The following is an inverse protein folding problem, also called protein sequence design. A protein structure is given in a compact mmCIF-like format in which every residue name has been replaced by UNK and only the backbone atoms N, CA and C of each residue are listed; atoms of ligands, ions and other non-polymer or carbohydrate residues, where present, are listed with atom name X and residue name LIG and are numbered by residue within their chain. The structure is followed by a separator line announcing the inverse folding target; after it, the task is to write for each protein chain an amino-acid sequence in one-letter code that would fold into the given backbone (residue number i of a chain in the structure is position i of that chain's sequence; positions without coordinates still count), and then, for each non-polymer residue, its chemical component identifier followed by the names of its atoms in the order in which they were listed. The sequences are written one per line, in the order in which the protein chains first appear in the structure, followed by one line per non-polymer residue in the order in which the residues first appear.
data_IF_220216985195
#
_entry.id   IF_220216985195
#
_cell.length_a   1.000
_cell.length_b   1.000
_cell.length_c   1.000
_cell.angle_alpha   90.00
_cell.angle_beta   90.00
_cell.angle_gamma   90.00
#
_symmetry.space_group_name_H-M   'P 1'
#
loop_
_entity.id
_entity.type
_entity.pdbx_description
1 polymer ?
#
# COMPACT_ATOMS: atom_id res chain seq x y z
N UNK A 1 -53.12 17.07 -0.78
CA UNK A 1 -52.00 17.29 -1.38
C UNK A 1 -50.41 17.56 -0.22
N UNK A 2 -50.48 16.79 0.64
CA UNK A 2 -49.47 16.94 1.58
C UNK A 2 -48.64 15.50 2.48
N UNK A 3 -49.33 14.43 1.49
CA UNK A 3 -48.75 13.33 2.53
C UNK A 3 -47.70 12.36 1.58
N UNK A 4 -47.46 13.12 0.35
CA UNK A 4 -46.45 12.21 -0.21
C UNK A 4 -45.07 12.87 -0.69
N UNK A 5 -44.35 14.43 0.68
CA UNK A 5 -43.32 14.52 0.20
C UNK A 5 -42.43 14.41 1.76
N UNK A 6 -42.38 13.20 2.32
CA UNK A 6 -42.17 12.77 3.74
C UNK A 6 -41.07 11.68 3.11
N UNK A 7 -41.50 10.77 2.33
CA UNK A 7 -40.75 9.74 1.52
C UNK A 7 -39.37 9.65 1.07
N UNK A 8 -39.17 11.03 0.31
CA UNK A 8 -37.85 11.48 -0.72
C UNK A 8 -37.17 11.61 0.37
N UNK A 9 -37.37 12.32 1.61
CA UNK A 9 -36.32 12.77 2.22
C UNK A 9 -35.04 10.81 2.65
N UNK A 10 -35.62 10.32 3.34
CA UNK A 10 -34.50 9.42 3.82
C UNK A 10 -33.61 8.50 3.04
N UNK A 11 -34.31 8.86 1.36
CA UNK A 11 -33.24 7.64 0.43
C UNK A 11 -31.87 8.32 0.07
N UNK A 12 -31.17 9.29 0.35
CA UNK A 12 -29.78 9.83 0.14
C UNK A 12 -28.79 9.53 0.77
N UNK A 13 -28.28 8.63 1.77
CA UNK A 13 -26.82 7.96 2.03
C UNK A 13 -26.91 6.69 1.54
N UNK A 14 -26.79 6.30 0.26
CA UNK A 14 -26.52 5.32 -0.61
C UNK A 14 -25.09 5.50 -0.13
N UNK A 15 -24.23 5.10 0.70
CA UNK A 15 -22.49 5.38 0.63
C UNK A 15 -22.56 3.86 -0.23
N UNK A 16 -22.38 4.73 -1.42
CA UNK A 16 -21.92 4.19 -2.61
C UNK A 16 -20.39 5.07 -2.33
N UNK A 17 -19.58 4.92 -1.28
CA UNK A 17 -18.81 4.75 -0.83
C UNK A 17 -18.09 4.22 -1.48
N UNK A 18 -17.30 4.38 -2.63
CA UNK A 18 -16.40 3.73 -3.60
C UNK A 18 -15.34 3.44 -2.43
N UNK A 19 -15.30 3.30 -1.45
CA UNK A 19 -14.26 3.30 -0.23
C UNK A 19 -13.18 2.36 -0.61
N UNK A 20 -11.83 2.55 -0.72
CA UNK A 20 -11.04 1.67 -1.05
C UNK A 20 -10.93 0.41 -0.60
N UNK A 21 -10.54 -0.35 -0.50
CA UNK A 21 -10.33 -2.21 -0.33
C UNK A 21 -9.16 -2.60 0.55
N UNK A 22 -9.40 -3.31 1.60
CA UNK A 22 -8.38 -3.06 2.68
C UNK A 22 -7.10 -3.63 1.80
N UNK A 23 -5.56 -3.33 2.47
CA UNK A 23 -4.95 -3.96 1.03
C UNK A 23 -4.30 -5.33 2.18
N UNK A 24 -4.23 -6.21 1.21
CA UNK A 24 -3.99 -7.66 1.50
C UNK A 24 -2.55 -8.61 1.06
N UNK A 25 -1.84 -7.72 0.40
CA UNK A 25 -0.59 -7.91 0.01
C UNK A 25 0.68 -6.64 0.32
N UNK A 26 1.89 -7.24 0.89
CA UNK A 26 2.91 -7.03 0.96
C UNK A 26 2.46 -5.81 2.82
N UNK A 27 2.55 -7.05 3.42
CA UNK A 27 1.82 -6.25 4.70
C UNK A 27 2.85 -6.03 6.11
N UNK A 28 2.88 -5.41 6.38
CA UNK A 28 3.69 -4.89 7.69
C UNK A 28 3.70 -6.12 8.41
N UNK A 29 4.34 -7.36 9.39
CA UNK A 29 4.30 -7.96 9.80
C UNK A 29 4.13 -7.23 11.58
N UNK A 30 5.07 -6.36 12.16
CA UNK A 30 5.13 -5.62 13.50
C UNK A 30 4.08 -4.89 13.47
N UNK A 31 3.11 -4.84 12.66
CA UNK A 31 1.81 -3.50 12.87
C UNK A 31 0.85 -4.50 12.88
N UNK A 32 0.57 -3.97 14.41
CA UNK A 32 -1.01 -4.52 14.66
C UNK A 32 -2.44 -4.44 13.78
N UNK A 33 -2.28 -3.36 12.34
CA UNK A 33 -3.24 -3.35 11.66
C UNK A 33 -2.45 -3.36 10.08
N UNK A 34 -3.59 -4.00 8.98
CA UNK A 34 -2.88 -4.49 7.95
C UNK A 34 -2.02 -2.79 7.35
N UNK A 35 -0.94 -3.08 7.12
CA UNK A 35 0.22 -1.39 6.39
C UNK A 35 0.76 -2.15 5.41
N UNK A 36 1.38 -0.92 4.56
CA UNK A 36 2.15 -1.69 3.72
C UNK A 36 3.75 -1.40 3.89
N UNK A 37 4.43 -2.62 3.79
CA UNK A 37 5.83 -2.73 4.39
C UNK A 37 6.60 -2.63 2.64
N UNK A 38 7.30 -2.21 2.20
CA UNK A 38 7.65 -0.78 2.24
C UNK A 38 6.90 0.42 2.20
N UNK A 39 6.35 1.28 2.65
CA UNK A 39 5.43 2.63 2.20
C UNK A 39 5.33 2.36 1.03
N UNK A 40 4.11 2.73 0.23
CA UNK A 40 3.78 3.37 -1.00
C UNK A 40 4.74 4.18 -1.55
N UNK A 41 5.25 5.09 -1.00
CA UNK A 41 5.82 6.36 -1.47
C UNK A 41 7.76 5.63 -1.67
N UNK A 42 7.79 4.37 -1.98
CA UNK A 42 9.11 3.61 -1.51
C UNK A 42 9.47 3.32 -3.00
N UNK A 43 8.40 2.69 -3.87
CA UNK A 43 8.39 2.88 -5.25
C UNK A 43 7.81 4.19 -6.06
N UNK A 44 7.87 3.75 -7.35
CA UNK A 44 7.25 4.85 -8.10
C UNK A 44 6.15 4.21 -8.90
N UNK A 45 5.11 4.49 -9.32
CA UNK A 45 4.59 3.96 -10.36
C UNK A 45 5.20 4.47 -11.82
N UNK A 46 5.07 2.99 -12.63
CA UNK A 46 6.09 3.17 -13.91
C UNK A 46 5.22 3.75 -14.94
N UNK A 47 3.55 4.31 -15.15
CA UNK A 47 2.88 4.57 -15.94
C UNK A 47 2.13 5.66 -14.87
N UNK A 48 2.14 7.27 -14.80
CA UNK A 48 1.54 8.08 -14.23
C UNK A 48 0.06 8.17 -14.15
N UNK A 49 0.17 8.32 -15.69
CA UNK A 49 -1.27 8.44 -16.57
C UNK A 49 -2.19 7.34 -16.30
N UNK A 50 -1.93 5.85 -16.36
CA UNK A 50 -2.63 4.90 -16.44
C UNK A 50 -2.78 4.85 -14.84
N UNK A 51 -2.38 5.04 -13.74
CA UNK A 51 -2.41 4.73 -12.40
C UNK A 51 -2.84 5.71 -11.84
N UNK A 52 -3.00 7.00 -12.44
CA UNK A 52 -4.02 8.12 -11.95
C UNK A 52 -5.31 7.77 -12.61
N UNK A 53 -5.51 7.29 -13.55
CA UNK A 53 -6.66 7.05 -14.25
C UNK A 53 -7.68 5.77 -13.73
N UNK A 54 -6.64 4.51 -13.77
CA UNK A 54 -7.50 3.62 -13.23
C UNK A 54 -7.40 2.55 -11.77
N UNK A 55 -5.99 2.94 -11.08
CA UNK A 55 -4.96 2.80 -9.81
C UNK A 55 -5.32 3.47 -8.84
N UNK A 56 -6.03 5.03 -9.44
CA UNK A 56 -6.08 5.95 -7.80
C UNK A 56 -6.32 5.64 -6.73
N UNK A 57 -6.05 6.42 -5.79
CA UNK A 57 -6.28 6.25 -4.51
C UNK A 57 -7.00 7.07 -4.40
N UNK A 58 -8.46 6.97 -3.73
CA UNK A 58 -9.93 7.45 -3.94
C UNK A 58 -10.22 8.44 -2.27
N UNK A 59 -10.44 9.36 -2.83
CA UNK A 59 -10.43 10.09 -1.52
C UNK A 59 -10.83 9.65 -0.70
N UNK A 60 -11.71 8.99 -0.35
CA UNK A 60 -12.55 8.42 0.94
C UNK A 60 -11.26 7.39 1.29
N UNK A 61 -10.31 7.04 1.05
CA UNK A 61 -9.23 6.27 1.45
C UNK A 61 -8.08 6.97 1.97
N UNK A 62 -7.77 8.64 1.47
CA UNK A 62 -7.17 9.52 1.67
C UNK A 62 -6.84 9.81 3.83
N UNK A 63 -7.61 9.91 4.24
CA UNK A 63 -8.34 10.39 5.43
C UNK A 63 -7.89 8.75 6.63
N UNK A 64 -8.25 7.51 6.05
CA UNK A 64 -7.68 6.27 6.71
C UNK A 64 -6.45 6.18 6.33
N UNK A 65 -5.98 6.34 5.39
CA UNK A 65 -4.66 5.91 5.00
C UNK A 65 -3.68 6.51 5.83
N UNK A 66 -3.82 7.65 6.61
CA UNK A 66 -3.07 8.76 7.06
C UNK A 66 -2.68 8.16 8.54
N UNK A 67 -4.18 7.41 8.98
CA UNK A 67 -3.82 7.20 10.36
C UNK A 67 -3.79 5.66 10.68
N UNK A 68 -2.28 5.39 11.21
CA UNK A 68 -1.66 4.04 11.42
C UNK A 68 -2.50 2.94 12.21
N UNK A 69 -3.80 3.11 13.12
CA UNK A 69 -5.14 2.55 13.45
C UNK A 69 -5.56 2.04 12.42
N UNK A 70 -5.80 2.66 11.60
CA UNK A 70 -6.70 1.90 10.45
C UNK A 70 -6.06 1.31 8.92
N UNK A 71 -6.73 0.31 8.87
CA UNK A 71 -6.72 -0.21 7.33
C UNK A 71 -6.14 0.16 6.31
N UNK A 72 -4.47 -0.29 5.83
CA UNK A 72 -4.65 0.76 4.53
C UNK A 72 -5.72 0.15 3.29
N UNK A 73 -6.25 0.96 2.67
CA UNK A 73 -7.38 0.89 1.54
C UNK A 73 -6.75 1.39 0.35
N UNK A 74 -6.71 0.80 -0.39
CA UNK A 74 -6.50 0.91 -2.42
C UNK A 74 -7.67 0.48 -3.07
N UNK A 75 -7.74 0.98 -4.29
CA UNK A 75 -8.87 0.70 -5.08
C UNK A 75 -8.89 -0.58 -5.28
N UNK A 76 -10.55 -0.29 -5.51
CA UNK A 76 -10.49 -1.87 -5.56
C UNK A 76 -9.95 -2.97 -7.11
N UNK A 77 -9.35 -1.93 -7.79
CA UNK A 77 -8.90 -2.65 -9.24
C UNK A 77 -7.58 -2.97 -8.84
N UNK A 78 -6.51 -2.86 -8.00
CA UNK A 78 -5.42 -2.98 -7.06
C UNK A 78 -6.09 -4.61 -6.85
N UNK A 79 -6.93 -5.03 -6.58
CA UNK A 79 -7.17 -6.58 -6.25
C UNK A 79 -8.20 -7.20 -7.32
N UNK A 80 -8.51 -6.43 -8.26
CA UNK A 80 -9.23 -7.40 -9.45
C UNK A 80 -8.60 -8.23 -10.12
N UNK A 81 -8.60 -9.03 -10.57
CA UNK A 81 -7.68 -10.47 -11.33
C UNK A 81 -7.62 -10.34 -12.71
N UNK A 82 -8.51 -9.51 -13.43
CA UNK A 82 -8.46 -8.86 -14.47
C UNK A 82 -7.63 -8.21 -14.76
N UNK A 83 -7.22 -6.99 -13.84
CA UNK A 83 -6.33 -6.37 -14.59
C UNK A 83 -5.16 -5.95 -12.94
N UNK A 84 -4.83 -7.13 -12.18
CA UNK A 84 -3.97 -7.21 -11.48
C UNK A 84 -2.82 -7.06 -11.68
N UNK A 85 -2.22 -8.05 -12.79
CA UNK A 85 -0.90 -7.70 -13.21
C UNK A 85 -0.73 -6.85 -13.96
N UNK A 86 -1.77 -5.95 -14.25
CA UNK A 86 -1.23 -4.49 -14.83
C UNK A 86 -0.87 -3.49 -13.42
N UNK A 87 -1.62 -3.67 -12.42
CA UNK A 87 -1.38 -2.87 -11.30
C UNK A 87 -0.51 -3.35 -10.48
N UNK A 88 0.39 -4.47 -10.35
CA UNK A 88 1.28 -4.85 -10.01
C UNK A 88 2.42 -4.41 -10.75
N UNK A 89 2.08 -4.18 -11.81
CA UNK A 89 3.57 -4.53 -12.92
C UNK A 89 3.78 -3.08 -13.20
N UNK A 90 2.51 -2.17 -13.36
CA UNK A 90 2.74 -0.35 -14.06
C UNK A 90 2.59 0.32 -12.28
N UNK A 91 2.17 0.02 -11.72
CA UNK A 91 0.76 0.93 -10.27
C UNK A 91 1.72 0.31 -9.09
N UNK A 92 2.94 0.08 -8.42
CA UNK A 92 3.00 -0.57 -7.82
C UNK A 92 3.34 0.55 -6.34
N UNK A 93 3.05 1.81 -6.56
CA UNK A 93 2.87 3.10 -5.39
C UNK A 93 1.61 3.16 -5.56
N UNK A 94 1.06 3.54 -6.62
CA UNK A 94 -0.47 3.41 -6.52
C UNK A 94 -1.67 2.38 -5.66
N UNK A 95 -0.93 1.13 -6.06
CA UNK A 95 -1.60 -0.08 -5.17
C UNK A 95 -1.03 -0.53 -4.04
N UNK A 96 -0.18 0.19 -3.44
CA UNK A 96 0.77 -0.15 -2.30
C UNK A 96 1.75 -1.15 -2.28
N UNK A 97 1.76 -2.05 -3.43
CA UNK A 97 2.73 -3.25 -3.30
C UNK A 97 3.85 -2.91 -4.12
N UNK A 98 5.28 -2.15 -3.54
CA UNK A 98 6.41 -1.56 -3.50
C UNK A 98 6.75 -2.44 -3.27
N UNK A 99 6.48 -3.87 -2.57
CA UNK A 99 7.09 -5.31 -2.34
C UNK A 99 7.19 -6.05 -3.43
N UNK A 100 6.69 -5.73 -4.11
CA UNK A 100 6.38 -7.01 -5.51
C UNK A 100 7.40 -6.43 -6.38
N UNK A 101 7.90 -5.05 -6.50
CA UNK A 101 9.08 -4.76 -7.35
C UNK A 101 10.38 -5.21 -6.88
N UNK A 102 11.23 -5.71 -7.95
CA UNK A 102 12.34 -6.18 -7.80
C UNK A 102 13.41 -5.60 -6.90
N UNK A 103 13.23 -4.29 -6.72
CA UNK A 103 13.88 -3.02 -6.05
C UNK A 103 14.01 -3.87 -4.27
N UNK A 104 12.44 -4.11 -4.02
CA UNK A 104 12.34 -3.99 -2.70
C UNK A 104 12.16 -6.05 -2.39
N UNK A 105 11.53 -6.59 -3.84
CA UNK A 105 11.50 -8.34 -3.15
C UNK A 105 11.35 -8.74 -1.83
N UNK A 106 10.33 -8.31 -1.46
CA UNK A 106 10.28 -8.60 0.08
C UNK A 106 8.96 -9.84 0.23
N UNK A 107 8.90 -10.23 1.13
CA UNK A 107 7.97 -11.21 1.22
C UNK A 107 6.72 -10.72 1.31
N UNK A 108 5.59 -10.96 0.21
CA UNK A 108 4.62 -11.09 0.26
C UNK A 108 3.35 -11.54 1.03
N UNK A 109 3.80 -11.42 2.66
CA UNK A 109 3.02 -11.88 3.67
C UNK A 109 1.42 -11.44 3.63
N UNK A 110 0.65 -12.64 2.71
CA UNK A 110 -1.04 -12.23 3.20
C UNK A 110 -1.51 -12.51 4.10
N UNK A 111 -0.51 -13.54 4.87
CA UNK A 111 -0.60 -13.63 6.46
C UNK A 111 0.41 -14.60 7.14
N UNK A 112 1.39 -13.38 7.97
CA UNK A 112 1.90 -14.43 9.04
C UNK A 112 2.82 -15.20 8.77
N UNK A 113 3.36 -15.85 7.74
CA UNK A 113 4.02 -16.75 7.64
C UNK A 113 5.65 -16.76 7.34
N UNK A 114 6.35 -15.84 8.40
CA UNK A 114 7.69 -15.52 8.83
C UNK A 114 8.65 -16.66 8.43
N UNK A 115 8.92 -16.41 7.40
CA UNK A 115 10.49 -17.22 6.87
C UNK A 115 11.50 -16.51 7.85
N UNK A 116 12.00 -16.37 8.54
CA UNK A 116 13.61 -15.65 9.11
C UNK A 116 14.64 -15.66 7.90
N UNK A 117 14.79 -15.38 7.32
CA UNK A 117 15.69 -14.89 6.27
C UNK A 117 16.97 -14.18 6.72
N UNK A 118 18.19 -14.39 6.87
CA UNK A 118 19.50 -14.05 7.54
C UNK A 118 19.65 -12.68 6.53
N UNK A 119 18.81 -12.15 7.57
CA UNK A 119 18.45 -10.86 7.12
C UNK A 119 18.59 -9.63 8.05
N UNK A 120 20.21 -8.78 7.60
CA UNK A 120 20.77 -8.18 7.80
C UNK A 120 21.21 -6.74 7.61
N UNK A 121 21.89 -5.89 7.78
CA UNK A 121 22.75 -4.73 7.02
C UNK A 121 23.89 -5.17 7.12
N UNK A 122 23.90 -4.93 5.59
CA UNK A 122 24.81 -5.16 4.96
C UNK A 122 26.14 -3.95 4.97
N UNK A 123 25.96 -2.82 5.62
CA UNK A 123 26.21 -1.48 5.78
C UNK A 123 26.20 -1.21 7.33
N UNK A 124 27.32 -0.91 8.08
CA UNK A 124 27.92 -0.15 9.19
C UNK A 124 26.99 1.17 9.58
N UNK A 125 27.19 1.80 8.82
CA UNK A 125 25.67 3.12 8.45
C UNK A 125 24.30 3.11 8.45
N UNK A 126 23.83 2.15 8.59
CA UNK A 126 22.34 2.15 8.22
C UNK A 126 21.46 2.46 8.88
N UNK A 127 21.90 2.67 10.51
CA UNK A 127 20.99 2.96 11.68
C UNK A 127 20.99 4.85 11.68
N UNK A 128 22.16 5.39 10.73
CA UNK A 128 22.15 6.97 10.02
C UNK A 128 21.09 7.40 8.45
N UNK A 129 21.35 6.27 8.01
CA UNK A 129 20.38 5.99 6.64
C UNK A 129 19.28 5.85 6.31
N UNK A 130 18.65 5.40 7.82
CA UNK A 130 17.02 4.98 8.32
C UNK A 130 16.26 6.01 7.47
N UNK A 131 15.92 7.02 7.66
CA UNK A 131 15.40 7.91 6.78
C UNK A 131 15.29 7.91 5.45
N UNK A 132 15.71 7.16 4.61
CA UNK A 132 16.31 7.15 3.27
C UNK A 132 15.39 5.84 2.87
N UNK A 133 14.78 4.75 3.64
CA UNK A 133 14.11 3.78 3.67
C UNK A 133 12.65 4.19 2.96
N UNK A 134 12.49 5.04 2.85
CA UNK A 134 10.78 5.18 2.32
C UNK A 134 10.88 6.88 1.37
N UNK A 135 12.45 6.79 0.69
CA UNK A 135 12.55 7.95 -0.39
C UNK A 135 12.99 7.52 -0.96
N UNK A 136 12.47 7.71 -2.47
CA UNK A 136 13.16 7.44 -3.75
C UNK A 136 13.98 8.31 -4.06
N UNK A 137 15.46 8.27 -4.68
CA UNK A 137 15.69 6.36 -5.09
C UNK A 137 16.58 6.11 -4.58
N UNK A 138 16.52 6.56 -2.81
CA UNK A 138 17.09 5.54 -1.82
C UNK A 138 17.16 4.42 -1.41
N UNK A 139 15.34 4.17 -1.28
CA UNK A 139 14.74 3.75 -0.82
C UNK A 139 15.15 1.89 -1.46
N UNK A 140 15.31 1.83 -3.03
CA UNK A 140 16.10 1.02 -3.35
C UNK A 140 17.58 0.66 -2.79
N UNK A 141 17.95 1.44 -2.76
CA UNK A 141 19.86 0.97 -2.39
C UNK A 141 19.55 0.58 -0.45
N UNK A 142 18.98 1.22 0.31
CA UNK A 142 18.50 1.09 1.68
C UNK A 142 17.43 -0.33 1.79
N UNK A 143 16.54 -1.00 0.57
CA UNK A 143 16.41 -2.34 0.80
C UNK A 143 17.29 -3.21 0.07
N UNK A 144 18.17 -3.16 -0.55
CA UNK A 144 19.13 -4.14 -0.33
C UNK A 144 20.37 -4.32 0.58
N UNK A 145 20.82 -2.91 1.29
CA UNK A 145 21.69 -3.06 2.10
C UNK A 145 21.57 -2.78 3.35
N UNK A 146 20.16 -2.70 3.70
CA UNK A 146 19.95 -1.73 5.31
C UNK A 146 18.47 -2.60 5.20
N UNK A 147 18.24 -3.83 4.96
CA UNK A 147 17.20 -4.51 4.96
C UNK A 147 16.18 -4.59 6.36
N UNK A 148 17.19 -4.64 7.35
CA UNK A 148 16.46 -4.90 8.79
C UNK A 148 16.56 -3.54 9.51
N UNK A 149 17.27 -2.30 8.96
CA UNK A 149 16.98 -1.14 9.65
C UNK A 149 15.69 -0.37 8.95
N UNK A 150 15.55 -1.14 7.68
CA UNK A 150 14.15 -0.39 7.19
C UNK A 150 12.85 -1.14 7.10
N UNK A 151 13.39 -2.22 8.19
CA UNK A 151 12.39 -3.68 8.71
C UNK A 151 11.42 -4.42 7.79
N UNK A 152 12.54 -4.17 6.59
CA UNK A 152 11.94 -4.77 5.14
C UNK A 152 12.52 -6.83 6.07
N UNK A 153 13.15 -6.86 6.67
CA UNK A 153 13.54 -8.53 7.67
C UNK A 153 11.86 -8.77 7.63
N UNK A 154 11.79 -10.20 7.43
CA UNK A 154 10.89 -11.00 8.31
C UNK A 154 11.39 -12.09 8.73
#
# INVERSE_FOLDING_TARGET
MFVLLVALIFVRRGESGNDGVALTKCLDPSAAVARPLPLPSACKDKDPTICSAIFAVRSGAVGPNSVAANAFLVNPNCQNATVLTAAEALCPSSCAVCCLTPEFSCQNSTTAAAGASACSDSRTNCAQMASFCNTPPYSAVMAQQCRRTCNLCQ
#
